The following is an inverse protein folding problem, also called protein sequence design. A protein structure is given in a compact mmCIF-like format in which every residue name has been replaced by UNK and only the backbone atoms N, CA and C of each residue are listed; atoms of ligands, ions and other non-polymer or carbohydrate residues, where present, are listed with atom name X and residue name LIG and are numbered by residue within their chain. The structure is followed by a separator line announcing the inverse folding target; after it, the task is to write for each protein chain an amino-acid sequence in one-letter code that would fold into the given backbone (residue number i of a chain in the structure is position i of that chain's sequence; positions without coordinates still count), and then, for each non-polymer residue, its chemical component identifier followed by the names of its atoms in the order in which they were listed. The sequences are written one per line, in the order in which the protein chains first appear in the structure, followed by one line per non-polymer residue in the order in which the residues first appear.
data_IF_519262089650
#
_entry.id   IF_519262089650
#
_cell.length_a   1.000
_cell.length_b   1.000
_cell.length_c   1.000
_cell.angle_alpha   90.00
_cell.angle_beta   90.00
_cell.angle_gamma   90.00
#
_symmetry.space_group_name_H-M   'P 1'
#
loop_
_entity.id
_entity.type
_entity.pdbx_description
1 polymer ?
#
# COMPACT_ATOMS: atom_id res chain seq x y z
N UNK A 1 3.45 2.06 -0.61
CA UNK A 1 1.86 1.87 -1.04
C UNK A 1 1.08 1.80 0.13
N UNK A 2 0.49 2.88 0.83
CA UNK A 2 0.15 2.81 2.05
C UNK A 2 -1.25 2.06 2.47
N UNK A 3 -2.13 1.96 1.35
CA UNK A 3 -3.22 0.82 1.60
C UNK A 3 -2.95 -0.83 0.89
N UNK A 4 -1.93 -1.12 0.70
CA UNK A 4 -1.79 -2.24 0.15
C UNK A 4 -1.96 -3.71 0.78
N UNK A 5 -2.28 -4.25 0.63
CA UNK A 5 -2.75 -5.92 1.36
C UNK A 5 -1.89 -7.09 1.09
N UNK A 6 -1.35 -7.90 1.71
CA UNK A 6 -0.74 -9.07 1.26
C UNK A 6 -1.02 -10.15 2.07
N UNK A 7 -2.47 -10.72 2.08
CA UNK A 7 -2.62 -11.77 3.48
C UNK A 7 -2.32 -13.24 3.86
N UNK A 8 -0.95 -13.28 2.58
CA UNK A 8 -0.14 -14.63 2.63
C UNK A 8 0.97 -14.15 3.89
N UNK A 9 1.33 -13.04 4.08
CA UNK A 9 2.49 -12.35 4.96
C UNK A 9 2.05 -10.82 5.55
N UNK A 10 2.36 -10.67 6.81
CA UNK A 10 1.94 -9.57 7.68
C UNK A 10 3.60 -8.80 7.25
N UNK A 11 4.70 -9.41 7.36
CA UNK A 11 6.19 -8.49 6.93
C UNK A 11 6.10 -8.09 5.42
N UNK A 12 5.55 -8.76 4.64
CA UNK A 12 5.69 -8.76 3.20
C UNK A 12 4.79 -7.38 2.96
N UNK A 13 3.52 -7.46 3.90
CA UNK A 13 2.32 -6.31 3.87
C UNK A 13 2.89 -5.41 4.45
N UNK A 14 3.99 -4.95 5.46
CA UNK A 14 4.22 -4.10 5.96
C UNK A 14 5.31 -3.62 5.10
N UNK A 15 6.40 -3.86 4.58
CA UNK A 15 6.85 -3.75 3.77
C UNK A 15 6.51 -3.25 2.37
N UNK A 16 5.57 -3.14 2.07
CA UNK A 16 4.78 -2.62 0.97
C UNK A 16 4.02 -1.72 1.09
N UNK A 17 4.01 -1.08 2.20
CA UNK A 17 3.47 -0.24 2.70
C UNK A 17 4.42 1.14 2.98
N UNK A 18 5.34 0.44 3.34
CA UNK A 18 6.44 1.02 4.43
C UNK A 18 7.58 1.90 3.32
N UNK A 19 8.42 2.47 3.30
CA UNK A 19 9.36 3.21 2.92
C UNK A 19 10.38 2.59 1.44
N UNK A 20 10.70 1.56 2.46
CA UNK A 20 11.90 0.32 1.20
C UNK A 20 11.24 0.24 0.03
N UNK A 21 12.43 0.22 -0.88
CA UNK A 21 11.99 -0.32 -2.47
C UNK A 21 12.23 -1.96 -2.59
N UNK A 22 12.96 -2.38 -1.86
CA UNK A 22 13.26 -3.74 -2.26
C UNK A 22 13.01 -4.28 -0.78
N UNK A 23 12.79 -5.98 -0.59
CA UNK A 23 12.77 -7.41 0.61
C UNK A 23 13.28 -8.56 -0.03
N UNK A 24 13.58 -9.06 0.42
CA UNK A 24 14.31 -10.31 0.63
C UNK A 24 13.45 -11.09 1.22
N UNK A 25 12.93 -12.26 1.05
CA UNK A 25 11.42 -13.19 1.60
C UNK A 25 12.29 -14.11 2.51
N UNK A 26 13.89 -13.68 2.62
CA UNK A 26 15.14 -14.77 3.79
C UNK A 26 14.83 -14.19 5.37
N UNK A 27 14.18 -15.69 5.76
CA UNK A 27 13.91 -15.65 7.27
C UNK A 27 12.14 -15.03 7.59
N UNK A 28 11.60 -14.76 6.36
CA UNK A 28 10.00 -14.51 6.41
C UNK A 28 9.63 -15.43 5.38
N UNK A 29 9.91 -16.28 4.21
CA UNK A 29 9.32 -17.32 3.87
C UNK A 29 10.31 -17.95 3.66
N UNK A 30 10.60 -19.43 3.64
CA UNK A 30 11.12 -20.38 3.56
C UNK A 30 11.02 -20.98 2.42
N UNK A 31 11.72 -21.74 1.43
CA UNK A 31 11.50 -22.25 -0.27
C UNK A 31 12.43 -23.56 0.59
N UNK A 32 11.89 -24.64 -0.67
CA UNK A 32 12.71 -25.91 -0.21
C UNK A 32 14.13 -25.99 -1.33
N UNK A 33 14.04 -24.98 -2.33
CA UNK A 33 14.87 -24.78 -3.92
C UNK A 33 14.21 -24.15 -4.72
N UNK A 34 15.22 -23.46 -5.69
CA UNK A 34 14.84 -22.02 -6.40
C UNK A 34 14.04 -22.35 -7.27
N UNK A 35 13.43 -23.67 -7.67
CA UNK A 35 11.33 -23.71 -8.53
C UNK A 35 10.76 -23.08 -7.76
N UNK A 36 10.27 -23.95 -6.11
CA UNK A 36 9.25 -23.41 -5.11
C UNK A 36 9.53 -21.92 -5.23
N UNK A 37 10.69 -21.51 -5.17
CA UNK A 37 10.96 -19.37 -4.97
C UNK A 37 10.17 -18.94 -6.58
N UNK A 38 10.70 -19.64 -7.18
CA UNK A 38 10.35 -19.55 -8.76
C UNK A 38 8.63 -19.52 -8.92
N UNK A 39 7.96 -20.36 -8.74
CA UNK A 39 6.75 -20.80 -8.39
C UNK A 39 5.96 -19.48 -7.71
N UNK A 40 6.48 -19.38 -6.62
CA UNK A 40 6.16 -18.57 -5.80
C UNK A 40 6.44 -17.28 -6.35
N UNK A 41 7.00 -16.74 -7.04
CA UNK A 41 7.49 -15.50 -7.76
C UNK A 41 6.49 -15.29 -8.73
N UNK A 42 6.11 -16.27 -9.68
CA UNK A 42 5.16 -16.66 -10.89
C UNK A 42 3.50 -16.96 -10.16
N UNK A 43 3.69 -16.64 -9.03
CA UNK A 43 1.97 -16.41 -8.49
C UNK A 43 1.96 -15.03 -8.59
N UNK A 44 2.79 -14.17 -8.12
CA UNK A 44 2.41 -12.82 -8.34
C UNK A 44 2.74 -11.78 -9.26
N UNK A 45 3.78 -12.60 -10.55
CA UNK A 45 4.18 -11.84 -11.50
C UNK A 45 3.19 -12.58 -13.06
N UNK A 46 2.79 -13.65 -12.84
CA UNK A 46 2.63 -14.23 -13.86
C UNK A 46 1.06 -14.08 -14.18
N UNK A 47 0.28 -14.97 -15.27
CA UNK A 47 -1.30 -14.68 -15.61
C UNK A 47 -2.39 -14.69 -14.71
N UNK A 48 -2.55 -13.91 -14.59
CA UNK A 48 -3.69 -13.66 -13.17
C UNK A 48 -3.33 -12.68 -12.04
N UNK A 49 -1.88 -12.29 -11.91
CA UNK A 49 -1.30 -12.06 -11.03
C UNK A 49 -2.38 -10.57 -10.42
N UNK A 50 -2.34 -9.75 -11.32
CA UNK A 50 -3.37 -8.63 -11.20
C UNK A 50 -4.09 -8.80 -10.11
N UNK A 51 -5.13 -9.81 -9.99
CA UNK A 51 -6.04 -9.89 -8.91
C UNK A 51 -5.46 -10.40 -7.50
N UNK A 52 -4.44 -10.82 -7.46
CA UNK A 52 -3.43 -10.89 -6.37
C UNK A 52 -3.03 -9.88 -5.98
N UNK A 53 -2.99 -8.64 -6.49
CA UNK A 53 -2.14 -7.21 -5.78
C UNK A 53 -3.06 -6.74 -5.51
N UNK A 54 -3.36 -6.62 -4.20
CA UNK A 54 -4.58 -5.69 -3.70
C UNK A 54 -4.18 -4.29 -3.36
N UNK A 55 -4.19 -3.25 -4.13
CA UNK A 55 -3.89 -1.95 -3.94
C UNK A 55 -2.11 -1.41 -4.20
N UNK A 56 -1.50 -2.59 -4.41
CA UNK A 56 -0.24 -2.74 -4.55
C UNK A 56 0.51 -2.69 -5.80
N UNK A 57 1.51 -2.68 -6.52
CA UNK A 57 2.18 -2.80 -7.42
C UNK A 57 4.00 -3.19 -7.58
N UNK A 58 4.03 -4.51 -6.77
CA UNK A 58 5.74 -5.04 -7.09
C UNK A 58 5.56 -6.00 -8.09
N UNK A 59 6.96 -6.63 -8.68
CA UNK A 59 7.50 -7.28 -8.89
C UNK A 59 8.59 -8.65 -7.64
N UNK A 60 8.33 -9.71 -8.29
CA UNK A 60 8.91 -10.97 -7.65
C UNK A 60 9.88 -11.43 -8.49
N UNK A 61 11.08 -12.08 -7.70
CA UNK A 61 12.09 -12.28 -8.68
C UNK A 61 13.31 -13.59 -7.80
N UNK A 62 12.91 -14.68 -8.15
CA UNK A 62 13.90 -16.03 -7.25
C UNK A 62 15.11 -16.02 -7.61
N UNK A 63 15.75 -15.86 -6.54
CA UNK A 63 17.04 -16.02 -6.19
C UNK A 63 17.84 -17.56 -5.33
N UNK A 64 18.75 -17.16 -5.24
CA UNK A 64 19.63 -18.12 -4.10
C UNK A 64 19.65 -19.74 -5.11
N UNK A 65 20.06 -20.85 -4.31
CA UNK A 65 20.18 -22.03 -4.66
C UNK A 65 19.91 -23.31 -3.47
N UNK A 66 19.05 -23.93 -3.73
CA UNK A 66 19.35 -25.13 -2.83
C UNK A 66 18.25 -24.38 -1.13
N UNK A 67 18.94 -24.89 -0.41
CA UNK A 67 18.14 -24.54 1.11
C UNK A 67 18.31 -22.81 1.29
N UNK A 68 18.82 -22.08 0.66
CA UNK A 68 19.36 -20.12 0.62
C UNK A 68 18.42 -19.78 -0.61
N UNK A 69 17.44 -20.55 -0.98
CA UNK A 69 16.30 -19.43 -2.37
C UNK A 69 15.73 -19.03 -1.50
N UNK A 70 15.57 -17.84 -2.08
CA UNK A 70 14.50 -16.59 -1.56
C UNK A 70 13.86 -16.13 -2.75
N UNK A 71 12.62 -14.96 -2.67
CA UNK A 71 12.54 -14.57 -3.39
C UNK A 71 12.58 -12.89 -3.25
N UNK A 72 13.27 -11.79 -4.06
CA UNK A 72 13.31 -10.28 -3.72
C UNK A 72 12.17 -10.08 -4.79
N UNK A 73 11.45 -9.05 -3.77
CA UNK A 73 10.09 -8.47 -3.95
C UNK A 73 10.62 -7.07 -4.39
N UNK A 74 10.30 -6.56 -5.10
CA UNK A 74 10.91 -5.28 -5.71
C UNK A 74 9.32 -4.00 -6.06
N UNK A 75 9.10 -3.14 -5.07
CA UNK A 75 8.19 -1.97 -5.17
C UNK A 75 8.38 -1.50 -6.80
N UNK A 76 7.38 -1.72 -7.55
CA UNK A 76 6.77 -1.18 -8.87
C UNK A 76 6.95 -0.03 -8.70
N UNK A 77 7.54 1.32 -9.10
CA UNK A 77 6.81 2.76 -8.92
C UNK A 77 5.48 3.07 -9.42
N UNK A 78 4.92 1.76 -10.13
CA UNK A 78 3.90 2.57 -11.17
C UNK A 78 2.53 3.16 -10.58
N UNK A 79 2.41 2.47 -9.42
CA UNK A 79 1.27 2.41 -8.37
C UNK A 79 1.39 3.92 -7.59
N UNK A 80 2.68 4.03 -7.45
CA UNK A 80 3.40 5.62 -6.99
C UNK A 80 2.97 6.10 -7.65
N UNK A 81 4.12 6.56 -8.72
CA UNK A 81 3.52 7.85 -9.36
C UNK A 81 2.49 8.11 -10.40
N UNK A 82 1.49 6.90 -10.62
CA UNK A 82 0.04 6.94 -11.11
C UNK A 82 -0.50 8.14 -9.54
N UNK A 83 -0.55 7.51 -8.54
CA UNK A 83 -1.30 8.37 -7.34
C UNK A 83 0.00 9.68 -7.05
N UNK A 84 0.67 9.32 -7.06
CA UNK A 84 1.45 10.92 -6.99
C UNK A 84 1.16 12.24 -8.09
N UNK A 85 0.31 11.95 -9.44
CA UNK A 85 -0.45 13.13 -10.30
C UNK A 85 -1.65 13.28 -9.36
N UNK A 86 -2.59 12.44 -8.59
CA UNK A 86 -3.66 12.69 -8.32
C UNK A 86 -3.48 13.62 -6.95
N UNK A 87 -2.54 13.28 -6.31
CA UNK A 87 -2.09 13.16 -4.85
C UNK A 87 -2.09 15.00 -4.49
N UNK A 88 -2.03 15.78 -5.24
CA UNK A 88 -2.29 17.73 -5.24
C UNK A 88 -3.66 18.09 -4.94
N UNK A 89 -4.34 16.99 -6.21
CA UNK A 89 -6.03 17.39 -6.12
C UNK A 89 -6.86 17.12 -4.89
N UNK A 90 -6.09 15.60 -4.27
CA UNK A 90 -6.77 14.60 -3.26
C UNK A 90 -6.92 16.14 -1.88
N UNK A 91 -5.22 16.40 -1.46
CA UNK A 91 -5.07 17.56 -0.97
C UNK A 91 -6.03 18.41 -0.96
N UNK A 92 -6.59 19.12 -2.03
CA UNK A 92 -7.03 20.58 -2.57
C UNK A 92 -8.49 20.16 -1.78
N UNK A 93 -8.91 19.28 -2.11
CA UNK A 93 -10.81 18.51 -1.70
C UNK A 93 -10.33 18.66 -0.02
N UNK A 94 -9.45 17.82 0.41
CA UNK A 94 -9.49 17.64 1.74
C UNK A 94 -9.31 18.75 2.53
N UNK A 95 -8.68 19.76 1.87
CA UNK A 95 -9.09 21.39 3.06
C UNK A 95 -9.91 22.14 2.36
N UNK A 96 -10.74 21.92 1.33
CA UNK A 96 -11.72 22.45 1.17
C UNK A 96 -12.91 21.92 1.64
N UNK A 97 -12.96 20.59 2.36
CA UNK A 97 -13.80 19.96 2.91
C UNK A 97 -13.88 20.50 4.81
N UNK A 98 -12.37 20.52 5.03
CA UNK A 98 -12.04 20.76 6.25
C UNK A 98 -12.43 22.34 6.44
N UNK A 99 -12.25 23.21 5.46
CA UNK A 99 -13.11 24.55 5.95
C UNK A 99 -14.53 24.61 5.77
N UNK A 100 -15.22 24.15 4.94
CA UNK A 100 -17.01 24.04 4.67
C UNK A 100 -17.11 23.03 6.27
N UNK A 101 -16.39 22.30 6.65
CA UNK A 101 -16.44 21.86 8.04
C UNK A 101 -17.00 22.43 9.64
N UNK A 102 -15.52 23.44 9.60
CA UNK A 102 -15.56 24.34 10.09
C UNK A 102 -16.17 25.46 10.57
N UNK A 103 -16.14 26.16 9.51
CA UNK A 103 -17.50 26.71 9.07
C UNK A 103 -18.85 26.52 9.44
N UNK A 104 -19.32 25.58 9.11
CA UNK A 104 -20.49 25.15 9.27
C UNK A 104 -21.15 24.95 10.88
N UNK A 105 -19.87 23.86 11.68
CA UNK A 105 -19.33 23.97 13.24
C UNK A 105 -19.58 25.43 13.70
N UNK A 106 -19.04 26.42 12.97
CA UNK A 106 -19.00 28.35 14.19
C UNK A 106 -20.38 28.41 13.84
N UNK A 107 -21.03 28.29 12.55
CA UNK A 107 -22.61 28.56 12.74
C UNK A 107 -23.40 27.55 13.40
N UNK A 108 -23.37 26.58 13.40
CA UNK A 108 -24.16 25.79 14.57
C UNK A 108 -23.92 26.44 16.14
N UNK A 109 -22.65 26.64 16.40
CA UNK A 109 -22.18 27.11 18.04
C UNK A 109 -22.69 28.58 17.99
N UNK A 110 -22.93 29.67 16.87
CA UNK A 110 -23.08 30.79 16.70
C UNK A 110 -24.77 30.81 17.02
N UNK A 111 -25.83 30.07 16.36
CA UNK A 111 -27.17 29.97 16.51
C UNK A 111 -27.37 29.17 18.22
N UNK A 112 -26.11 28.77 18.56
CA UNK A 112 -26.82 27.96 19.75
C UNK A 112 -26.45 29.28 21.05
N UNK A 113 -25.90 29.90 20.44
CA UNK A 113 -25.56 30.92 21.77
C UNK A 113 -26.32 32.02 21.57
N UNK A 114 -26.72 32.22 20.66
CA UNK A 114 -27.60 33.35 20.53
C UNK A 114 -29.31 32.83 20.94
N UNK A 115 -29.39 31.42 21.01
CA UNK A 115 -30.51 31.11 21.50
C UNK A 115 -30.60 31.05 22.88
N UNK A 116 -29.72 30.87 23.65
CA UNK A 116 -29.66 31.11 25.08
C UNK A 116 -29.57 32.27 25.94
N UNK A 117 -29.27 33.52 25.14
CA UNK A 117 -29.22 35.14 25.38
C UNK A 117 -30.51 35.09 25.34
N UNK A 118 -31.67 34.83 25.21
CA UNK A 118 -33.13 35.03 24.56
C UNK A 118 -34.16 34.36 26.22
#
# INVERSE_FOLDING_TARGET
MPVAEFPESDQIEMFLRGPEATLNTTGIVSFENARVADQYASKYTGFGAHERKISASFDMEASGSNSDAFVKITKTRVWYDKNQEDLPELKRELDKLMNATVETLVKIISKRTWARQK
#
